data_IF_681077775427
#
_entry.id   IF_681077775427
#
_cell.length_a   1.000
_cell.length_b   1.000
_cell.length_c   1.000
_cell.angle_alpha   90.00
_cell.angle_beta   90.00
_cell.angle_gamma   90.00
#
_symmetry.space_group_name_H-M   'P 1'
#
loop_
_entity.id
_entity.type
_entity.pdbx_description
1 polymer ?
#
# COMPACT_ATOMS: atom_id res chain seq x y z
N UNK A 1 54.54 37.33 -45.66
CA UNK A 1 55.38 37.21 -43.76
C UNK A 1 53.77 36.78 -42.95
N UNK A 2 53.71 35.63 -43.24
CA UNK A 2 54.50 34.66 -42.57
C UNK A 2 53.91 34.51 -41.12
N UNK A 3 53.69 33.30 -40.68
CA UNK A 3 53.64 31.78 -40.73
C UNK A 3 53.10 31.17 -39.63
N UNK A 4 52.79 29.98 -40.12
CA UNK A 4 53.16 28.79 -38.89
C UNK A 4 52.40 28.84 -37.36
N UNK A 5 51.07 28.37 -37.45
CA UNK A 5 51.37 27.30 -36.34
C UNK A 5 50.30 26.09 -36.26
N UNK A 6 50.19 25.02 -37.28
CA UNK A 6 49.62 23.98 -37.45
C UNK A 6 50.48 23.24 -36.30
N UNK A 7 49.28 21.85 -35.34
CA UNK A 7 49.92 20.97 -34.35
C UNK A 7 49.88 21.05 -32.95
N UNK A 8 48.49 20.82 -32.38
CA UNK A 8 48.38 19.77 -31.08
C UNK A 8 47.23 20.07 -30.46
N UNK A 9 46.37 19.10 -30.36
CA UNK A 9 46.44 17.93 -30.07
C UNK A 9 45.48 17.11 -29.72
N UNK A 10 45.58 15.92 -29.94
CA UNK A 10 44.45 14.63 -29.59
C UNK A 10 44.20 15.04 -27.79
N UNK A 11 43.43 14.64 -26.91
CA UNK A 11 43.10 13.95 -25.90
C UNK A 11 42.61 14.71 -25.12
N UNK A 12 41.68 14.95 -24.59
CA UNK A 12 40.32 14.98 -23.81
C UNK A 12 38.69 14.37 -24.30
N UNK A 13 38.70 13.23 -24.15
CA UNK A 13 37.72 12.48 -23.78
C UNK A 13 37.54 12.24 -22.30
N UNK A 14 37.06 13.66 -21.51
CA UNK A 14 37.30 13.68 -20.61
C UNK A 14 35.65 13.10 -19.95
N UNK A 15 35.65 12.29 -19.10
CA UNK A 15 34.11 11.62 -18.48
C UNK A 15 33.18 12.65 -18.66
N UNK A 16 32.22 12.57 -19.38
CA UNK A 16 30.93 12.73 -19.32
C UNK A 16 30.06 12.38 -18.40
N UNK A 17 30.06 13.00 -17.34
CA UNK A 17 29.07 12.34 -15.84
C UNK A 17 27.50 11.84 -16.64
N UNK A 18 27.29 10.80 -16.07
CA UNK A 18 25.57 10.54 -16.61
C UNK A 18 24.47 11.41 -16.03
N UNK A 19 24.82 12.72 -15.62
CA UNK A 19 24.02 13.94 -14.95
C UNK A 19 23.89 14.64 -16.50
N UNK A 20 25.53 14.77 -17.26
CA UNK A 20 25.53 15.72 -18.21
C UNK A 20 24.97 14.51 -19.46
N UNK A 21 24.26 13.77 -19.35
CA UNK A 21 23.50 12.95 -20.39
C UNK A 21 22.25 13.30 -20.46
N UNK A 22 21.68 13.39 -19.31
CA UNK A 22 20.03 13.64 -19.14
C UNK A 22 19.75 14.92 -18.88
N UNK A 23 20.68 15.98 -18.74
CA UNK A 23 20.43 17.04 -19.36
C UNK A 23 20.29 17.61 -20.97
N UNK A 24 21.49 16.66 -21.55
CA UNK A 24 21.41 17.36 -22.66
C UNK A 24 20.45 16.57 -24.38
N UNK A 25 19.46 15.50 -23.47
CA UNK A 25 18.10 15.25 -23.99
C UNK A 25 16.91 15.99 -23.32
N UNK A 26 17.06 17.08 -22.90
CA UNK A 26 15.84 17.70 -22.07
C UNK A 26 15.56 18.81 -23.21
N UNK A 27 14.35 18.66 -24.12
CA UNK A 27 14.02 19.54 -24.80
C UNK A 27 14.17 21.40 -24.54
N UNK A 28 14.62 22.21 -25.13
CA UNK A 28 14.34 23.53 -24.70
C UNK A 28 12.74 23.84 -24.86
N UNK A 29 12.30 24.03 -23.26
CA UNK A 29 10.97 24.79 -23.43
C UNK A 29 10.74 25.97 -23.79
N UNK A 30 10.83 26.49 -25.19
CA UNK A 30 10.14 27.46 -25.68
C UNK A 30 9.18 28.41 -24.84
N UNK A 31 9.41 29.41 -23.82
CA UNK A 31 9.11 30.10 -22.56
C UNK A 31 7.55 31.02 -23.38
N UNK A 32 7.72 30.89 -24.39
CA UNK A 32 6.10 31.70 -25.00
C UNK A 32 5.04 31.10 -25.32
N UNK A 33 5.10 29.73 -25.35
CA UNK A 33 3.57 28.96 -25.17
C UNK A 33 3.50 28.67 -24.08
N UNK A 34 3.29 29.31 -22.97
CA UNK A 34 2.86 28.97 -21.50
C UNK A 34 1.89 29.82 -20.66
N UNK A 35 1.75 31.19 -21.62
CA UNK A 35 0.89 32.06 -21.38
C UNK A 35 -0.98 31.93 -21.88
N UNK A 36 -0.66 31.51 -22.96
CA UNK A 36 -2.46 31.54 -23.86
C UNK A 36 -3.23 29.81 -23.21
N UNK A 37 -2.38 28.92 -22.68
CA UNK A 37 -2.86 27.76 -22.33
C UNK A 37 -3.68 27.43 -20.52
N UNK A 38 -3.12 29.15 -20.23
CA UNK A 38 -3.56 28.55 -18.78
C UNK A 38 -4.63 29.08 -18.23
N UNK A 39 -5.59 29.31 -19.39
CA UNK A 39 -6.62 30.10 -19.54
C UNK A 39 -7.92 28.88 -19.03
N UNK A 40 -7.57 27.64 -19.13
CA UNK A 40 -9.07 26.92 -19.01
C UNK A 40 -8.43 25.18 -18.00
N UNK A 41 -6.89 25.65 -17.14
CA UNK A 41 -7.40 24.83 -16.09
C UNK A 41 -8.66 24.71 -14.80
N UNK A 42 -9.60 24.14 -15.50
CA UNK A 42 -10.70 23.97 -14.28
C UNK A 42 -10.28 23.69 -12.88
N UNK A 43 -9.92 24.46 -12.21
CA UNK A 43 -9.40 24.58 -10.87
C UNK A 43 -10.02 23.54 -10.33
N UNK A 44 -9.46 22.69 -9.40
CA UNK A 44 -9.91 21.48 -9.35
C UNK A 44 -11.20 21.99 -7.87
N UNK A 45 -12.35 21.82 -8.28
CA UNK A 45 -13.71 21.84 -7.59
C UNK A 45 -13.36 20.95 -5.93
N UNK A 46 -13.69 21.28 -5.31
CA UNK A 46 -13.76 20.29 -3.72
C UNK A 46 -14.79 19.09 -3.73
N UNK A 47 -15.68 19.31 -4.54
CA UNK A 47 -16.33 17.59 -4.59
C UNK A 47 -15.64 16.66 -5.48
N UNK A 48 -14.59 17.05 -6.57
CA UNK A 48 -13.40 15.90 -7.32
C UNK A 48 -12.29 15.40 -6.02
N UNK A 49 -12.08 16.24 -4.97
CA UNK A 49 -11.34 15.40 -4.28
C UNK A 49 -11.86 14.74 -3.23
N UNK A 50 -13.57 14.95 -3.14
CA UNK A 50 -14.40 14.26 -2.18
C UNK A 50 -14.35 12.79 -3.07
N UNK A 51 -14.90 13.12 -4.34
CA UNK A 51 -15.08 11.88 -5.01
C UNK A 51 -13.49 10.89 -5.00
N UNK A 52 -12.30 11.51 -5.08
CA UNK A 52 -11.83 11.19 -5.19
C UNK A 52 -11.32 10.25 -3.44
N UNK A 53 -11.61 10.95 -2.55
CA UNK A 53 -11.14 10.06 -1.31
C UNK A 53 -11.98 9.32 -0.84
N UNK A 54 -13.76 9.51 -1.24
CA UNK A 54 -14.53 8.51 -1.15
C UNK A 54 -14.11 7.22 -2.04
N UNK A 55 -13.56 7.19 -3.31
CA UNK A 55 -13.72 6.24 -4.50
C UNK A 55 -12.50 5.32 -3.52
N UNK A 56 -11.10 6.04 -3.14
CA UNK A 56 -9.86 5.83 -2.50
C UNK A 56 -10.59 4.65 -1.27
N UNK A 57 -11.29 5.46 -0.06
CA UNK A 57 -11.69 4.40 0.70
C UNK A 57 -12.83 3.64 0.09
N UNK A 58 -13.36 3.21 -0.72
CA UNK A 58 -14.26 2.35 -0.83
C UNK A 58 -13.69 1.10 -1.80
N UNK A 59 -12.75 1.48 -3.22
CA UNK A 59 -11.87 0.55 -3.45
C UNK A 59 -10.79 -0.21 -2.24
N UNK A 60 -10.22 0.52 -1.74
CA UNK A 60 -9.16 0.02 -0.74
C UNK A 60 -10.21 -1.10 0.70
N UNK A 61 -11.31 -0.94 0.52
CA UNK A 61 -12.28 -1.28 1.54
C UNK A 61 -12.30 -3.08 0.80
N UNK A 62 -12.44 -3.06 -0.16
CA UNK A 62 -12.77 -4.34 -1.11
C UNK A 62 -11.20 -5.49 -0.31
N UNK A 63 -10.26 -5.12 -0.05
CA UNK A 63 -8.95 -5.69 0.39
C UNK A 63 -9.26 -6.29 1.37
N UNK A 64 -9.68 -5.39 2.33
CA UNK A 64 -9.92 -6.26 4.22
C UNK A 64 -11.12 -6.77 4.30
N UNK A 65 -12.51 -6.45 3.39
CA UNK A 65 -13.36 -7.37 3.73
C UNK A 65 -13.19 -8.82 4.36
N UNK A 66 -12.05 -8.69 3.93
CA UNK A 66 -12.29 -11.00 3.81
C UNK A 66 -11.68 -11.10 5.11
N UNK A 67 -10.52 -10.34 6.08
CA UNK A 67 -10.17 -10.39 6.85
C UNK A 67 -10.76 -11.08 8.23
N UNK A 68 -12.13 -10.19 8.45
CA UNK A 68 -12.90 -11.02 9.47
C UNK A 68 -13.74 -11.86 9.00
N UNK A 69 -13.86 -12.22 7.68
CA UNK A 69 -14.97 -13.11 6.64
C UNK A 69 -14.12 -14.72 7.14
N UNK A 70 -12.99 -14.94 6.87
CA UNK A 70 -11.58 -15.75 6.90
C UNK A 70 -12.58 -17.10 7.85
N UNK A 71 -12.92 -16.80 8.02
CA UNK A 71 -13.36 -18.17 9.66
C UNK A 71 -15.06 -18.36 9.31
N UNK A 72 -15.85 -17.92 8.95
CA UNK A 72 -16.80 -17.85 7.69
C UNK A 72 -16.78 -18.86 6.42
N UNK A 73 -15.88 -18.13 5.97
CA UNK A 73 -15.58 -18.80 4.75
C UNK A 73 -15.11 -19.90 4.83
N UNK A 74 -13.99 -20.25 5.95
CA UNK A 74 -13.57 -21.52 5.83
C UNK A 74 -14.13 -22.61 6.50
N UNK A 75 -15.59 -22.06 6.98
CA UNK A 75 -16.42 -22.98 7.35
C UNK A 75 -17.62 -23.20 6.08
N UNK A 76 -17.69 -22.07 5.63
CA UNK A 76 -18.56 -22.55 4.16
C UNK A 76 -18.13 -23.30 3.41
N UNK A 77 -16.48 -24.00 3.18
CA UNK A 77 -16.18 -24.10 1.99
C UNK A 77 -15.13 -25.92 2.84
N UNK A 78 -15.66 -25.94 4.30
CA UNK A 78 -15.23 -26.88 4.76
C UNK A 78 -13.75 -26.88 4.98
N UNK A 79 -12.70 -26.17 4.82
CA UNK A 79 -11.20 -26.07 4.31
C UNK A 79 -10.62 -25.94 5.70
N UNK A 80 -9.47 -26.36 5.48
CA UNK A 80 -8.29 -25.54 6.88
C UNK A 80 -7.83 -24.03 6.83
N UNK A 81 -7.14 -23.80 7.77
CA UNK A 81 -6.80 -22.24 7.90
C UNK A 81 -6.34 -22.03 6.58
N UNK A 82 -4.84 -22.28 6.54
CA UNK A 82 -4.03 -22.46 5.27
C UNK A 82 -4.26 -21.99 3.88
N UNK A 83 -5.58 -22.95 3.65
CA UNK A 83 -6.30 -22.69 2.52
C UNK A 83 -6.99 -21.23 2.34
N UNK A 84 -7.91 -21.01 3.40
CA UNK A 84 -8.34 -19.62 3.34
C UNK A 84 -7.57 -18.88 3.67
N UNK A 85 -6.54 -18.89 4.21
CA UNK A 85 -5.52 -17.84 4.54
C UNK A 85 -4.52 -17.64 2.74
N UNK A 86 -4.55 -18.81 1.95
CA UNK A 86 -3.94 -18.43 0.80
C UNK A 86 -5.11 -17.36 -0.11
N UNK A 87 -6.47 -17.43 0.35
CA UNK A 87 -6.86 -16.62 -0.40
C UNK A 87 -6.49 -15.23 -0.61
N UNK A 88 -6.90 -14.48 1.14
CA UNK A 88 -6.14 -13.60 1.71
C UNK A 88 -4.77 -13.32 0.83
N UNK A 89 -3.54 -14.08 1.01
CA UNK A 89 -2.85 -14.14 0.23
C UNK A 89 -2.68 -13.61 -1.39
N UNK A 90 -3.72 -14.19 -1.59
CA UNK A 90 -4.00 -14.07 -3.30
C UNK A 90 -4.03 -12.62 -3.44
N UNK A 91 -4.78 -12.02 -2.70
CA UNK A 91 -5.49 -10.82 -2.60
C UNK A 91 -4.37 -9.74 -2.50
N UNK A 92 -3.31 -10.34 -1.58
CA UNK A 92 -1.86 -9.03 -1.97
C UNK A 92 -0.91 -9.43 -2.98
N UNK A 93 -0.98 -10.18 -3.36
CA UNK A 93 -0.25 -10.56 -4.71
C UNK A 93 -0.85 -10.28 -5.32
N UNK A 94 -2.18 -10.28 -5.57
CA UNK A 94 -2.49 -9.36 -7.09
C UNK A 94 -2.37 -7.61 -6.82
N UNK A 95 -2.57 -7.19 -5.32
CA UNK A 95 -2.07 -5.70 -4.99
C UNK A 95 -1.06 -5.44 -6.20
N UNK A 96 0.31 -6.49 -5.01
CA UNK A 96 1.43 -6.27 -5.58
C UNK A 96 1.73 -6.09 -7.29
N UNK A 97 1.06 -7.07 -8.17
CA UNK A 97 1.21 -6.86 -9.57
C UNK A 97 0.58 -6.46 -9.83
N UNK A 98 -0.72 -5.77 -9.82
CA UNK A 98 -1.60 -4.47 -9.87
C UNK A 98 -0.82 -2.85 -10.04
N UNK A 99 -0.28 -3.32 -8.56
CA UNK A 99 1.02 -2.03 -8.81
C UNK A 99 1.75 -1.81 -9.66
N UNK A 100 3.01 -3.06 -9.97
CA UNK A 100 3.56 -3.32 -10.88
C UNK A 100 3.41 -2.97 -12.70
N UNK A 101 2.29 -3.00 -12.90
CA UNK A 101 1.50 -3.36 -14.30
C UNK A 101 0.82 -1.55 -14.35
N UNK A 102 0.04 -1.26 -13.51
CA UNK A 102 -0.92 -0.31 -13.37
C UNK A 102 -0.43 1.20 -12.86
N UNK A 103 0.30 0.90 -11.81
CA UNK A 103 1.08 2.45 -11.95
C UNK A 103 1.38 3.10 -12.60
N UNK A 104 2.69 2.64 -13.80
CA UNK A 104 3.59 3.07 -14.98
C UNK A 104 2.50 3.57 -16.06
N UNK A 105 0.92 2.05 -16.03
CA UNK A 105 0.23 2.63 -16.89
C UNK A 105 -0.75 4.21 -16.58
N UNK A 106 -0.78 4.64 -15.34
CA UNK A 106 -1.70 5.62 -14.68
C UNK A 106 -0.49 6.96 -15.15
N UNK A 107 1.21 7.08 -15.63
CA UNK A 107 2.07 7.76 -15.89
C UNK A 107 1.82 8.26 -17.74
N UNK A 108 1.28 6.94 -18.54
CA UNK A 108 1.29 6.76 -20.01
C UNK A 108 -0.31 7.04 -19.96
N UNK A 109 -1.39 6.51 -19.66
CA UNK A 109 -2.58 6.35 -20.58
C UNK A 109 -2.95 7.66 -19.67
N UNK A 110 -4.66 7.51 -20.14
CA UNK A 110 -5.72 8.74 -19.74
C UNK A 110 -6.04 7.88 -18.76
N UNK A 111 -5.81 9.06 -17.32
CA UNK A 111 -5.87 8.66 -15.61
C UNK A 111 -7.50 8.00 -15.65
N UNK A 112 -8.15 8.87 -15.84
CA UNK A 112 -9.69 8.94 -15.13
C UNK A 112 -10.30 7.25 -16.38
N UNK A 113 -10.02 6.95 -17.28
CA UNK A 113 -10.42 6.13 -18.23
C UNK A 113 -9.68 5.13 -17.85
N UNK A 114 -8.34 4.98 -17.36
CA UNK A 114 -7.78 4.11 -16.33
C UNK A 114 -8.35 3.61 -15.05
N UNK A 115 -8.76 4.66 -14.44
CA UNK A 115 -9.40 4.35 -13.19
C UNK A 115 -10.97 3.49 -13.15
N UNK A 116 -11.61 3.95 -14.66
CA UNK A 116 -12.85 3.61 -14.45
C UNK A 116 -13.02 1.64 -15.10
N UNK A 117 -11.85 1.31 -15.90
CA UNK A 117 -11.79 0.00 -16.14
C UNK A 117 -11.01 -0.66 -15.05
N UNK A 118 -10.41 -0.23 -14.06
CA UNK A 118 -9.55 -0.80 -12.75
C UNK A 118 -11.07 -1.22 -11.84
N UNK A 119 -11.72 -0.13 -11.75
CA UNK A 119 -13.27 0.12 -10.84
C UNK A 119 -14.19 -1.20 -11.37
N UNK A 120 -14.28 -1.16 -13.00
CA UNK A 120 -15.53 -2.17 -12.85
C UNK A 120 -14.40 -3.83 -13.12
N UNK A 121 -13.27 -3.61 -13.28
CA UNK A 121 -12.48 -5.06 -13.36
C UNK A 121 -12.58 -5.35 -11.56
N UNK A 122 -12.64 -4.41 -10.62
CA UNK A 122 -12.95 -4.76 -9.61
C UNK A 122 -14.67 -4.70 -8.75
N UNK A 123 -15.29 -4.50 -9.49
CA UNK A 123 -16.58 -4.45 -9.59
C UNK A 123 -16.85 -6.07 -9.93
N UNK A 124 -16.52 -6.28 -11.02
CA UNK A 124 -16.45 -8.18 -11.25
C UNK A 124 -16.05 -9.07 -10.92
N UNK A 125 -14.78 -8.63 -10.53
CA UNK A 125 -13.72 -9.44 -9.20
C UNK A 125 -14.72 -10.11 -8.20
N UNK A 126 -15.16 -8.81 -7.17
CA UNK A 126 -15.71 -8.74 -6.12
C UNK A 126 -17.37 -9.80 -6.62
N UNK A 127 -18.27 -9.48 -7.57
CA UNK A 127 -19.08 -10.73 -7.94
C UNK A 127 -18.62 -11.88 -8.33
N UNK A 128 -17.92 -12.25 -8.52
CA UNK A 128 -16.86 -13.63 -8.97
C UNK A 128 -16.50 -13.74 -7.60
N UNK A 129 -16.19 -13.40 -6.32
CA UNK A 129 -16.07 -13.41 -4.92
C UNK A 129 -16.84 -14.42 -4.53
N UNK A 130 -18.27 -13.34 -4.38
CA UNK A 130 -19.75 -14.06 -3.90
C UNK A 130 -20.52 -14.67 -4.63
N UNK A 131 -20.10 -14.99 -5.82
CA UNK A 131 -20.54 -16.46 -6.56
C UNK A 131 -19.13 -17.67 -6.44
N UNK A 132 -18.16 -17.60 -6.04
CA UNK A 132 -17.63 -18.65 -5.93
C UNK A 132 -18.02 -19.90 -5.12
N UNK A 133 -17.64 -21.21 -5.86
CA UNK A 133 -17.93 -22.21 -5.64
C UNK A 133 -17.34 -23.06 -5.06
N UNK A 134 -15.99 -23.20 -5.23
CA UNK A 134 -14.64 -23.27 -4.24
C UNK A 134 -13.77 -22.76 -4.02
N UNK A 135 -12.81 -23.14 -3.54
CA UNK A 135 -11.88 -22.45 -2.66
C UNK A 135 -10.60 -21.58 -3.91
N UNK A 136 -10.58 -22.62 -4.79
CA UNK A 136 -9.79 -21.81 -6.38
C UNK A 136 -9.99 -20.66 -7.05
N UNK A 137 -11.61 -20.73 -7.00
CA UNK A 137 -12.57 -19.95 -7.85
C UNK A 137 -11.99 -18.43 -6.63
N UNK A 138 -12.51 -18.29 -5.22
CA UNK A 138 -12.05 -17.31 -4.77
C UNK A 138 -11.06 -16.53 -4.70
N UNK A 139 -10.30 -17.73 -4.78
CA UNK A 139 -8.66 -17.21 -4.79
C UNK A 139 -8.35 -16.80 -5.78
N UNK A 140 -8.74 -16.60 -7.20
CA UNK A 140 -8.47 -16.54 -8.33
C UNK A 140 -9.22 -14.85 -8.76
N UNK A 141 -10.62 -14.92 -8.15
CA UNK A 141 -11.27 -13.49 -7.87
C UNK A 141 -10.74 -12.74 -6.76
N UNK A 142 -10.43 -13.27 -5.59
CA UNK A 142 -9.67 -12.53 -4.39
C UNK A 142 -7.97 -12.09 -5.11
N UNK A 143 -7.49 -12.62 -5.87
CA UNK A 143 -6.02 -12.10 -6.56
C UNK A 143 -7.00 -11.01 -7.70
N UNK A 144 -7.94 -10.73 -8.45
CA UNK A 144 -8.79 -10.06 -9.38
C UNK A 144 -9.04 -8.76 -8.54
N UNK A 145 -9.48 -8.19 -7.33
CA UNK A 145 -9.88 -7.57 -5.89
C UNK A 145 -9.01 -6.63 -6.12
N UNK A 146 -7.41 -7.60 -5.39
CA UNK A 146 -6.47 -6.88 -5.19
C UNK A 146 -5.40 -6.17 -6.58
N UNK A 147 -5.90 -7.38 -7.63
CA UNK A 147 -4.94 -6.40 -8.68
C UNK A 147 -6.00 -5.05 -9.10
N UNK A 148 -7.09 -4.80 -9.25
CA UNK A 148 -7.75 -3.72 -9.30
C UNK A 148 -7.77 -2.93 -8.31
N UNK A 149 -7.56 -3.51 -6.95
CA UNK A 149 -7.62 -2.11 -5.65
C UNK A 149 -6.16 -0.81 -6.10
N UNK A 150 -4.86 -1.32 -6.41
CA UNK A 150 -4.11 -0.70 -7.30
C UNK A 150 -3.97 0.29 -8.06
N UNK A 151 -5.61 0.66 -8.55
CA UNK A 151 -6.35 2.12 -8.67
C UNK A 151 -6.06 3.04 -7.71
N UNK A 152 -6.05 2.82 -6.39
CA UNK A 152 -5.67 3.46 -4.80
C UNK A 152 -4.66 4.93 -5.59
N UNK A 153 -3.40 3.57 -6.29
CA UNK A 153 -1.77 4.45 -6.34
C UNK A 153 -2.01 5.53 -8.03
N UNK A 154 -2.73 5.36 -8.73
CA UNK A 154 -3.36 5.94 -9.72
C UNK A 154 -3.97 7.31 -9.31
N UNK A 155 -4.92 7.03 -8.26
CA UNK A 155 -5.90 8.25 -7.93
C UNK A 155 -5.04 9.39 -7.19
N UNK A 156 -4.51 8.66 -6.42
CA UNK A 156 -3.33 9.89 -5.06
C UNK A 156 -2.61 10.70 -6.26
N UNK A 157 -1.77 10.29 -6.80
CA UNK A 157 -0.94 11.07 -7.94
C UNK A 157 -2.09 12.22 -8.97
N UNK A 158 -3.50 11.61 -9.45
CA UNK A 158 -4.11 12.25 -10.00
C UNK A 158 -4.44 13.35 -9.07
N UNK A 159 -4.62 13.29 -7.66
CA UNK A 159 -5.65 14.49 -7.23
C UNK A 159 -4.25 15.55 -7.02
N UNK A 160 -3.28 15.23 -7.15
CA UNK A 160 -1.80 15.96 -6.66
C UNK A 160 -1.82 16.81 -7.87
N UNK A 161 -2.04 16.07 -9.64
CA UNK A 161 -2.28 16.44 -10.36
C UNK A 161 -2.99 17.79 -10.78
N UNK A 162 -4.77 17.93 -10.54
CA UNK A 162 -5.64 18.35 -10.35
C UNK A 162 -5.73 19.12 -9.68
N UNK A 163 -4.45 19.30 -8.33
CA UNK A 163 -4.50 20.12 -7.81
C UNK A 163 -4.01 21.65 -8.04
N UNK A 164 -4.43 22.70 -7.61
CA UNK A 164 -3.27 24.04 -7.77
C UNK A 164 -1.55 23.97 -6.38
N UNK A 165 -0.87 24.26 -6.62
CA UNK A 165 0.29 24.26 -5.82
C UNK A 165 -0.15 23.90 -4.52
N UNK A 166 -0.31 25.53 -4.45
CA UNK A 166 -0.68 25.34 -3.00
C UNK A 166 -1.65 24.34 -2.17
N UNK A 167 -2.42 23.93 -2.76
CA UNK A 167 -3.44 23.16 -2.16
C UNK A 167 -2.98 21.98 -2.22
N UNK A 168 -2.03 21.76 -3.40
CA UNK A 168 -1.81 20.29 -3.10
C UNK A 168 -1.42 19.23 -1.93
N UNK A 169 -0.92 19.58 -0.87
CA UNK A 169 -1.00 18.94 0.23
C UNK A 169 -1.78 18.35 0.73
N UNK A 170 -3.46 19.31 0.78
CA UNK A 170 -4.59 19.07 1.24
C UNK A 170 -5.30 18.34 0.29
N UNK A 171 -5.43 18.74 -0.75
CA UNK A 171 -5.86 17.49 -1.80
C UNK A 171 -5.68 15.99 -1.18
N UNK A 172 -4.26 15.63 -1.19
CA UNK A 172 -3.91 14.69 -1.33
C UNK A 172 -4.20 14.20 0.09
N UNK A 173 -4.01 14.57 1.39
CA UNK A 173 -4.26 14.75 2.68
C UNK A 173 -5.21 13.99 2.74
N UNK A 174 -6.70 14.78 1.89
CA UNK A 174 -8.16 14.49 2.11
C UNK A 174 -7.74 12.74 1.43
N UNK A 175 -7.36 12.95 0.64
CA UNK A 175 -7.61 11.56 -0.47
C UNK A 175 -7.00 10.42 0.32
N UNK A 176 -6.33 10.72 1.47
CA UNK A 176 -5.19 9.62 2.00
C UNK A 176 -6.64 9.47 3.27
N UNK A 177 -6.68 10.28 3.76
CA UNK A 177 -7.42 10.29 4.86
C UNK A 177 -9.58 9.66 4.69
N UNK A 178 -9.40 9.81 3.29
CA UNK A 178 -10.74 8.57 2.94
C UNK A 178 -9.87 7.04 2.45
N UNK A 179 -9.04 7.13 2.22
CA UNK A 179 -8.23 5.60 2.46
C UNK A 179 -7.96 4.80 3.75
N UNK A 180 -7.74 5.63 5.00
CA UNK A 180 -7.37 5.64 6.35
C UNK A 180 -9.01 4.85 6.70
N UNK A 181 -10.21 6.07 6.52
CA UNK A 181 -11.70 5.77 6.81
C UNK A 181 -11.66 4.13 6.28
N UNK A 182 -11.58 3.98 4.88
CA UNK A 182 -11.92 2.90 4.14
C UNK A 182 -11.31 1.66 5.03
N UNK A 183 -10.17 1.91 5.68
CA UNK A 183 -9.57 0.54 5.79
C UNK A 183 -9.83 -0.10 7.02
N UNK A 184 -10.64 1.14 7.97
CA UNK A 184 -11.45 1.18 9.26
C UNK A 184 -12.53 0.25 9.11
N UNK A 185 -13.69 1.25 7.98
CA UNK A 185 -15.33 0.96 7.72
C UNK A 185 -14.86 -0.61 7.11
N UNK A 186 -14.27 -0.98 6.23
CA UNK A 186 -14.31 -1.79 5.84
C UNK A 186 -14.47 -3.57 7.11
N UNK A 187 -13.60 -3.40 7.80
CA UNK A 187 -13.36 -4.58 8.60
C UNK A 187 -14.78 -4.50 9.76
N UNK A 188 -15.38 -3.20 10.25
CA UNK A 188 -16.58 -3.16 11.00
C UNK A 188 -17.30 -3.81 9.66
N UNK A 189 -17.77 -3.14 8.81
CA UNK A 189 -19.01 -3.63 8.06
C UNK A 189 -19.05 -4.90 7.70
N UNK A 190 -17.34 -5.58 7.03
CA UNK A 190 -17.96 -6.74 6.77
C UNK A 190 -18.12 -8.09 7.56
N UNK A 191 -17.33 -7.64 9.30
CA UNK A 191 -17.82 -8.28 9.86
C UNK A 191 -18.96 -8.22 10.31
N UNK A 192 -19.81 -7.15 10.39
CA UNK A 192 -21.11 -7.44 11.00
C UNK A 192 -22.56 -7.80 9.82
N UNK A 193 -21.92 -7.38 8.52
CA UNK A 193 -22.78 -7.87 7.20
C UNK A 193 -22.61 -9.17 6.94
N UNK A 194 -21.10 -9.67 7.37
CA UNK A 194 -20.96 -11.13 7.18
C UNK A 194 -21.78 -12.01 8.44
N UNK A 195 -22.03 -11.62 9.81
CA UNK A 195 -22.24 -12.18 10.72
C UNK A 195 -24.04 -11.90 10.78
N UNK A 196 -24.77 -11.08 9.86
CA UNK A 196 -26.09 -11.37 9.84
C UNK A 196 -26.48 -11.80 8.35
N UNK A 197 -26.03 -11.18 7.29
CA UNK A 197 -26.29 -11.51 5.89
C UNK A 197 -25.44 -12.49 5.35
N UNK A 198 -24.40 -13.30 5.73
CA UNK A 198 -23.59 -13.94 5.59
C UNK A 198 -22.14 -13.48 4.76
N UNK A 199 -21.22 -14.39 4.39
CA UNK A 199 -20.04 -13.41 4.18
C UNK A 199 -19.89 -13.26 2.68
N UNK A 200 -21.26 -14.02 1.63
CA UNK A 200 -21.12 -13.35 0.12
C UNK A 200 -22.05 -11.79 0.05
N UNK A 201 -22.69 -11.69 1.36
CA UNK A 201 -23.28 -10.50 1.28
C UNK A 201 -22.49 -9.05 0.95
N UNK A 202 -21.20 -8.99 1.46
CA UNK A 202 -20.42 -7.98 1.64
C UNK A 202 -19.65 -7.31 0.04
N UNK A 203 -19.63 -8.90 -0.53
CA UNK A 203 -18.85 -8.93 -1.69
C UNK A 203 -20.23 -8.05 -2.83
N UNK A 204 -21.40 -8.62 -2.94
CA UNK A 204 -22.33 -8.50 -3.79
C UNK A 204 -22.77 -6.75 -3.05
N UNK A 205 -22.88 -5.88 -2.13
CA UNK A 205 -22.52 -4.30 -2.21
C UNK A 205 -21.46 -4.05 -2.62
N UNK A 206 -20.44 -4.64 -2.15
CA UNK A 206 -19.40 -3.87 -2.97
C UNK A 206 -19.03 -3.91 -4.19
N UNK A 207 -19.45 -5.37 -5.05
CA UNK A 207 -19.85 -5.00 -6.26
C UNK A 207 -20.82 -3.77 -7.10
N UNK A 208 -21.43 -3.51 -6.29
CA UNK A 208 -22.72 -2.86 -6.37
C UNK A 208 -22.16 -1.27 -6.61
N UNK A 209 -21.29 -1.05 -5.36
CA UNK A 209 -21.13 0.16 -4.59
C UNK A 209 -19.68 0.78 -6.00
N UNK A 210 -19.05 -0.42 -6.28
CA UNK A 210 -18.05 -0.38 -7.70
C UNK A 210 -18.64 0.24 -8.57
N UNK A 211 -19.59 -0.25 -9.50
CA UNK A 211 -20.46 -0.17 -10.35
C UNK A 211 -20.95 1.69 -10.51
N UNK A 212 -21.52 2.20 -8.82
CA UNK A 212 -21.81 3.19 -9.13
C UNK A 212 -20.83 4.15 -8.59
N UNK A 213 -19.67 4.10 -8.29
CA UNK A 213 -18.48 4.53 -8.38
C UNK A 213 -17.88 4.75 -9.57
N UNK A 214 -17.61 3.70 -10.04
CA UNK A 214 -16.94 3.87 -11.78
C UNK A 214 -18.17 5.28 -13.16
N UNK A 215 -19.40 5.01 -12.34
CA UNK A 215 -20.60 6.08 -13.19
C UNK A 215 -19.87 7.09 -12.71
N UNK A 216 -19.93 7.67 -11.43
CA UNK A 216 -19.41 8.62 -10.81
C UNK A 216 -18.36 9.58 -11.10
N UNK A 217 -17.11 8.52 -10.85
CA UNK A 217 -15.94 8.30 -11.79
C UNK A 217 -16.16 9.13 -12.91
N UNK A 218 -16.42 8.77 -13.94
CA UNK A 218 -16.75 8.64 -15.51
C UNK A 218 -17.52 9.72 -15.84
N UNK A 219 -18.41 10.26 -14.71
CA UNK A 219 -18.95 11.71 -14.84
C UNK A 219 -18.59 12.94 -14.16
N UNK A 220 -17.65 12.63 -13.12
CA UNK A 220 -17.47 13.64 -11.96
C UNK A 220 -16.27 13.81 -11.66
N UNK A 221 -15.00 13.35 -12.87
CA UNK A 221 -14.13 13.74 -12.63
C UNK A 221 -13.71 14.02 -14.19
N UNK A 222 -12.30 15.48 -14.18
CA UNK A 222 -12.17 15.79 -15.83
C UNK A 222 -11.37 15.03 -16.36
N UNK A 223 -11.09 14.72 -17.71
CA UNK A 223 -10.35 14.37 -18.36
C UNK A 223 -8.23 14.53 -18.35
N UNK A 224 -7.73 13.57 -17.90
CA UNK A 224 -6.28 13.57 -17.55
C UNK A 224 -5.35 13.31 -18.92
N UNK A 225 -4.93 14.17 -19.58
CA UNK A 225 -4.00 13.69 -20.88
C UNK A 225 -2.76 13.56 -19.88
N UNK A 226 -2.44 12.19 -20.30
CA UNK A 226 -0.47 11.70 -19.88
C UNK A 226 0.17 12.68 -20.32
N UNK A 227 0.80 12.96 -19.25
CA UNK A 227 2.43 13.93 -18.95
C UNK A 227 3.38 13.14 -19.99
N UNK A 228 3.97 12.30 -19.58
CA UNK A 228 4.94 11.32 -19.90
C UNK A 228 4.69 11.06 -20.81
N UNK A 229 6.02 10.06 -22.06
CA UNK A 229 5.81 9.58 -23.22
C UNK A 229 6.56 8.31 -23.22
N UNK A 230 6.74 8.16 -21.70
CA UNK A 230 7.93 6.69 -21.20
C UNK A 230 7.26 5.70 -21.62
N UNK A 231 8.18 4.46 -22.31
CA UNK A 231 7.66 3.04 -22.46
C UNK A 231 7.94 2.50 -21.11
N UNK A 232 6.84 1.72 -21.11
CA UNK A 232 6.49 0.69 -19.37
C UNK A 232 8.11 -0.14 -19.67
N UNK A 233 8.99 -0.92 -20.23
CA UNK A 233 10.40 -1.63 -20.26
C UNK A 233 11.33 -0.43 -19.65
N UNK A 234 10.95 1.02 -19.80
CA UNK A 234 11.56 1.50 -19.04
C UNK A 234 11.89 2.50 -18.05
N UNK A 235 10.67 2.42 -17.34
CA UNK A 235 10.13 2.42 -16.52
C UNK A 235 10.45 0.96 -15.50
N UNK A 236 10.55 -0.16 -15.75
CA UNK A 236 10.59 -1.09 -15.07
C UNK A 236 12.37 -1.21 -14.70
N UNK A 237 12.96 -0.63 -15.78
CA UNK A 237 14.26 -1.42 -15.99
C UNK A 237 14.95 0.14 -15.19
N UNK A 238 14.52 1.67 -14.56
CA UNK A 238 15.16 2.65 -13.97
C UNK A 238 14.43 2.25 -12.55
N UNK A 239 13.59 1.35 -12.64
CA UNK A 239 13.07 0.85 -11.09
C UNK A 239 14.48 -0.36 -10.60
N UNK A 240 14.79 -1.26 -11.64
CA UNK A 240 15.62 -1.84 -11.08
C UNK A 240 16.58 -1.64 -10.46
N UNK A 241 17.31 -0.47 -11.45
CA UNK A 241 18.59 0.41 -11.05
C UNK A 241 18.48 1.14 -9.49
N UNK A 242 17.30 1.60 -9.50
CA UNK A 242 17.27 2.10 -8.12
C UNK A 242 17.48 1.10 -6.81
N UNK A 243 16.83 0.13 -6.83
CA UNK A 243 16.94 -1.31 -6.02
C UNK A 243 18.45 -1.20 -6.18
N UNK A 244 19.26 -1.40 -6.82
CA UNK A 244 20.37 -1.51 -7.06
C UNK A 244 21.14 -0.78 -6.63
N UNK A 245 21.14 0.98 -6.88
CA UNK A 245 22.20 2.08 -6.92
C UNK A 245 21.67 2.18 -5.22
N UNK A 246 20.48 2.36 -4.61
CA UNK A 246 19.94 3.16 -3.30
C UNK A 246 19.93 1.96 -2.16
N UNK A 247 20.47 1.79 -1.24
CA UNK A 247 20.63 1.57 -0.05
C UNK A 247 19.50 1.73 0.87
N UNK A 248 19.41 2.95 0.72
CA UNK A 248 18.25 3.65 1.65
C UNK A 248 17.04 2.86 1.48
N UNK A 249 16.65 2.79 0.03
CA UNK A 249 15.42 1.94 -0.54
C UNK A 249 15.32 0.52 -0.11
N UNK A 250 16.81 -0.21 -0.18
CA UNK A 250 16.43 -1.49 0.05
C UNK A 250 16.35 -1.68 1.45
N UNK A 251 16.50 -1.00 2.35
CA UNK A 251 16.87 -0.98 3.88
C UNK A 251 15.13 -0.52 4.37
N UNK A 252 14.60 0.36 3.85
CA UNK A 252 12.89 1.03 3.86
C UNK A 252 12.27 -0.01 3.78
N UNK A 253 12.37 -0.78 1.98
CA UNK A 253 11.10 -1.43 1.48
C UNK A 253 11.96 -3.05 2.54
N UNK A 254 12.18 -3.28 2.90
CA UNK A 254 12.81 -4.57 3.61
C UNK A 254 12.24 -4.09 5.20
N UNK A 255 12.65 -3.40 5.58
CA UNK A 255 11.96 -3.23 7.14
C UNK A 255 10.68 -2.89 7.09
N UNK A 256 9.87 -2.31 6.40
CA UNK A 256 8.47 -1.96 6.47
C UNK A 256 7.79 -3.59 5.37
N UNK A 257 8.34 -4.35 4.72
CA UNK A 257 8.00 -5.48 4.28
C UNK A 257 7.79 -6.74 5.34
N UNK A 258 8.74 -6.39 6.42
CA UNK A 258 8.56 -7.04 7.50
C UNK A 258 7.97 -7.02 8.52
N UNK A 259 7.39 -5.83 8.83
CA UNK A 259 6.51 -4.63 9.55
C UNK A 259 5.04 -5.48 8.73
N UNK A 260 5.00 -5.44 7.79
CA UNK A 260 3.41 -5.69 7.29
C UNK A 260 3.29 -7.35 6.89
N UNK A 261 4.36 -8.47 6.77
CA UNK A 261 4.53 -9.43 7.03
C UNK A 261 3.68 -9.82 8.01
N UNK A 262 4.63 -9.60 9.89
CA UNK A 262 3.95 -9.85 11.20
C UNK A 262 2.64 -8.96 11.18
N UNK A 263 1.99 -7.77 10.66
CA UNK A 263 0.75 -7.39 10.61
C UNK A 263 -0.34 -7.75 9.90
N UNK A 264 0.05 -8.97 8.32
CA UNK A 264 -0.77 -9.06 7.93
C UNK A 264 -1.15 -10.59 8.05
N UNK A 265 0.08 -11.29 9.13
CA UNK A 265 -0.35 -12.98 9.73
C UNK A 265 -0.59 -12.17 11.00
N UNK A 266 -1.22 -11.23 11.56
CA UNK A 266 -2.42 -11.13 12.79
C UNK A 266 -3.33 -10.99 12.50
N UNK A 267 -3.89 -10.17 11.44
CA UNK A 267 -5.07 -9.66 10.91
C UNK A 267 -5.81 -10.83 10.51
N UNK A 268 -4.70 -12.03 9.26
CA UNK A 268 -5.56 -12.98 9.02
C UNK A 268 -5.77 -13.85 10.18
N UNK A 269 -5.16 -13.89 11.62
CA UNK A 269 -5.72 -14.99 12.46
C UNK A 269 -6.54 -14.98 13.17
N UNK A 270 -6.06 -13.30 13.44
CA UNK A 270 -7.47 -12.79 14.45
C UNK A 270 -8.32 -13.31 14.93
N UNK A 271 -9.41 -13.70 13.61
CA UNK A 271 -10.42 -14.30 13.56
C UNK A 271 -10.90 -15.62 13.99
N UNK A 272 -9.66 -16.31 14.29
CA UNK A 272 -9.80 -17.28 14.24
C UNK A 272 -9.29 -17.53 16.11
N UNK A 273 -8.22 -16.77 16.36
CA UNK A 273 -8.04 -16.24 17.66
C UNK A 273 -9.29 -16.07 18.62
N UNK A 274 -9.90 -15.66 18.03
CA UNK A 274 -11.24 -15.17 18.58
C UNK A 274 -12.37 -15.73 18.74
N UNK A 275 -12.46 -17.06 18.11
CA UNK A 275 -13.31 -18.37 17.88
C UNK A 275 -12.73 -19.30 19.21
N UNK A 276 -11.58 -18.99 19.33
CA UNK A 276 -10.99 -19.91 20.22
C UNK A 276 -11.40 -19.70 21.66
N UNK A 277 -11.65 -20.22 23.04
CA UNK A 277 -11.47 -20.20 24.34
C UNK A 277 -10.00 -18.92 24.87
N UNK A 278 -10.40 -17.95 25.56
CA UNK A 278 -11.57 -18.28 26.04
C UNK A 278 -13.04 -17.53 25.72
N UNK A 279 -12.52 -16.75 24.70
CA UNK A 279 -13.26 -15.82 23.72
C UNK A 279 -14.99 -16.26 23.33
N UNK A 280 -14.49 -17.23 22.60
CA UNK A 280 -15.71 -17.74 21.76
C UNK A 280 -16.30 -16.97 20.87
N UNK A 281 -16.08 -15.76 20.44
CA UNK A 281 -16.34 -14.59 19.42
C UNK A 281 -16.91 -14.96 17.99
N UNK A 282 -17.29 -14.61 17.00
CA UNK A 282 -18.00 -14.76 15.71
C UNK A 282 -17.43 -13.75 14.86
N UNK A 283 -17.37 -13.54 13.31
CA UNK A 283 -16.98 -12.38 12.58
C UNK A 283 -17.00 -10.75 13.35
N UNK A 284 -18.46 -10.26 13.95
CA UNK A 284 -18.66 -9.33 13.92
C UNK A 284 -18.00 -8.88 15.06
N UNK A 285 -17.52 -9.62 16.27
CA UNK A 285 -16.79 -8.61 16.87
C UNK A 285 -15.21 -8.70 16.28
N UNK A 286 -14.54 -9.43 15.42
CA UNK A 286 -13.64 -9.76 14.91
C UNK A 286 -13.22 -8.15 13.94
N UNK A 287 -14.54 -7.89 13.53
CA UNK A 287 -14.76 -6.63 12.23
C UNK A 287 -14.80 -5.72 13.57
N UNK A 288 -15.04 -5.57 14.83
CA UNK A 288 -15.02 -4.45 15.99
C UNK A 288 -13.41 -4.17 16.32
N UNK A 289 -12.71 -5.18 16.05
CA UNK A 289 -11.21 -5.19 16.15
C UNK A 289 -10.76 -3.81 14.83
N UNK A 290 -11.58 -3.46 13.80
CA UNK A 290 -11.18 -2.67 13.27
C UNK A 290 -11.29 -1.19 14.09
N UNK A 291 -11.90 -1.07 14.85
CA UNK A 291 -12.01 0.55 15.73
C UNK A 291 -11.03 0.57 16.59
N UNK A 292 -10.18 -0.72 17.23
CA UNK A 292 -9.11 -0.42 17.77
C UNK A 292 -8.14 -0.19 17.09
N UNK A 293 -8.13 -0.99 15.87
CA UNK A 293 -7.17 -0.42 14.59
C UNK A 293 -6.86 0.92 14.72
N UNK A 294 -7.78 1.93 14.27
CA UNK A 294 -7.89 3.29 14.26
C UNK A 294 -6.79 4.32 15.06
N UNK A 295 -6.42 3.60 16.43
CA UNK A 295 -5.21 4.20 16.81
C UNK A 295 -3.94 4.53 16.09
N UNK A 296 -3.64 3.61 15.50
CA UNK A 296 -2.76 3.71 14.30
C UNK A 296 -2.43 5.15 12.89
N UNK A 297 -4.17 4.89 12.98
CA UNK A 297 -4.23 5.99 11.51
C UNK A 297 -4.28 7.36 12.19
N UNK A 298 -4.78 7.64 13.77
CA UNK A 298 -5.02 9.03 14.43
C UNK A 298 -3.56 9.27 15.00
N UNK A 299 -2.77 8.24 15.28
CA UNK A 299 -1.65 8.74 15.85
C UNK A 299 -0.35 9.13 14.44
N UNK A 300 -0.70 8.90 13.00
CA UNK A 300 0.03 8.94 11.86
C UNK A 300 0.99 10.62 11.74
N UNK A 301 -0.07 11.66 11.82
CA UNK A 301 0.36 12.60 12.36
C UNK A 301 1.38 13.30 13.50
N UNK A 302 0.70 12.76 14.56
CA UNK A 302 1.65 12.75 15.50
C UNK A 302 3.19 12.18 15.01
N UNK A 303 3.24 10.99 14.23
CA UNK A 303 4.42 10.00 14.03
C UNK A 303 4.84 10.61 13.05
N UNK A 304 4.41 11.77 11.66
CA UNK A 304 5.16 12.29 11.09
C UNK A 304 5.68 13.67 11.34
N UNK A 305 5.45 14.27 12.36
CA UNK A 305 5.90 15.94 13.08
C UNK A 305 6.91 15.20 14.32
N UNK A 306 7.15 13.58 14.67
CA UNK A 306 8.14 13.16 15.63
C UNK A 306 9.30 12.67 14.37
N UNK A 307 9.00 12.20 13.02
CA UNK A 307 10.19 12.06 12.61
C UNK A 307 10.53 13.26 12.23
N UNK A 308 9.87 14.27 11.56
CA UNK A 308 10.13 15.96 11.20
C UNK A 308 11.56 16.36 12.66
N UNK A 309 10.87 16.30 13.97
CA UNK A 309 11.48 16.50 14.90
C UNK A 309 12.87 15.82 15.40
N UNK A 310 12.98 14.13 15.26
CA UNK A 310 13.86 13.35 15.63
C UNK A 310 14.74 12.24 14.83
N UNK A 311 14.39 13.13 13.42
CA UNK A 311 14.44 12.08 12.34
C UNK A 311 14.04 10.61 12.16
N UNK A 312 13.27 10.63 10.83
CA UNK A 312 12.96 9.42 10.36
C UNK A 312 13.04 7.96 10.34
N UNK A 313 14.84 7.85 10.32
CA UNK A 313 16.04 6.51 10.89
C UNK A 313 15.14 6.28 12.50
N UNK A 314 15.35 7.44 13.72
CA UNK A 314 15.08 6.84 14.52
C UNK A 314 13.62 6.41 15.10
N UNK A 315 12.53 6.62 14.32
CA UNK A 315 11.13 6.95 14.19
C UNK A 315 11.15 5.13 14.03
N UNK A 316 11.56 4.58 12.83
CA UNK A 316 11.69 3.39 12.23
C UNK A 316 12.36 2.11 13.35
N UNK A 317 13.21 2.41 14.14
CA UNK A 317 13.81 2.16 15.21
C UNK A 317 12.50 2.17 16.38
N UNK A 318 12.21 2.50 16.43
CA UNK A 318 10.58 2.54 17.77
C UNK A 318 9.77 1.81 17.03
N UNK A 319 9.39 2.02 15.62
CA UNK A 319 8.33 1.19 15.40
C UNK A 319 8.56 -0.18 15.50
N UNK A 320 10.18 -0.50 15.40
CA UNK A 320 10.17 -1.88 15.58
C UNK A 320 10.20 -2.36 16.77
N UNK A 321 10.39 -1.57 17.69
CA UNK A 321 10.13 -2.04 18.77
C UNK A 321 8.83 -2.04 19.40
N UNK A 322 8.65 -1.01 19.07
CA UNK A 322 6.68 -1.18 19.53
C UNK A 322 6.16 -2.19 19.32
N UNK A 323 6.07 -2.98 17.84
CA UNK A 323 5.53 -3.72 17.35
C UNK A 323 6.53 -5.30 17.79
N UNK A 324 7.58 -5.18 18.38
CA UNK A 324 7.68 -6.45 19.06
C UNK A 324 7.30 -6.33 20.50
N UNK A 325 6.89 -5.20 21.11
CA UNK A 325 6.67 -5.16 22.33
C UNK A 325 5.11 -5.49 22.05
N UNK A 326 4.16 -5.15 21.39
CA UNK A 326 2.42 -5.76 20.89
C UNK A 326 2.77 -7.09 20.38
N UNK A 327 3.71 -7.97 20.13
CA UNK A 327 3.89 -9.27 19.97
C UNK A 327 4.16 -10.23 21.16
N UNK A 328 4.96 -9.14 22.13
CA UNK A 328 5.19 -9.94 23.31
C UNK A 328 3.74 -9.44 24.18
N UNK A 329 2.69 -8.38 23.90
CA UNK A 329 1.67 -8.77 25.33
C UNK A 329 0.35 -9.15 24.57
N UNK A 330 0.69 -9.34 23.37
CA UNK A 330 -0.43 -10.69 22.93
C UNK A 330 -0.18 -11.60 23.15
N UNK A 331 1.36 -12.37 22.92
CA UNK A 331 1.82 -13.44 23.52
C UNK A 331 0.91 -13.93 24.98
N UNK A 332 1.52 -12.72 26.26
CA UNK A 332 1.29 -12.88 27.45
C UNK A 332 0.07 -12.39 27.95
N UNK A 333 -0.87 -11.32 26.90
CA UNK A 333 -1.52 -11.23 27.74
C UNK A 333 -3.00 -11.16 26.77
N UNK A 334 -2.74 -11.95 25.52
CA UNK A 334 -3.80 -11.92 24.35
C UNK A 334 -4.94 -12.63 24.79
N UNK A 335 -4.97 -13.35 26.17
CA UNK A 335 -6.44 -14.29 26.30
C UNK A 335 -7.16 -13.17 27.29
N UNK A 336 -6.88 -12.03 27.62
CA UNK A 336 -7.64 -10.92 28.14
C UNK A 336 -8.09 -9.81 27.46
N UNK A 337 -9.14 -9.38 27.00
CA UNK A 337 -9.22 -8.75 26.85
C UNK A 337 -9.06 -7.25 26.24
N UNK A 338 -8.59 -6.68 27.54
CA UNK A 338 -7.71 -5.29 27.72
C UNK A 338 -5.98 -6.08 26.99
N UNK A 339 -5.86 -7.11 27.38
CA UNK A 339 -3.99 -7.00 26.41
C UNK A 339 -4.58 -7.18 25.20
N UNK A 340 -5.41 -8.21 24.77
CA UNK A 340 -5.12 -8.12 23.32
C UNK A 340 -5.59 -7.18 22.46
N UNK A 341 -6.47 -5.68 23.15
CA UNK A 341 -7.01 -4.57 22.33
C UNK A 341 -5.41 -3.57 22.79
N UNK A 342 -4.61 -4.01 24.02
CA UNK A 342 -3.55 -2.97 23.63
C UNK A 342 -2.31 -3.16 23.16
N UNK A 343 -2.36 -4.63 22.67
CA UNK A 343 -1.36 -5.62 21.86
C UNK A 343 -1.93 -4.91 20.33
N UNK A 344 -2.76 -4.88 20.32
CA UNK A 344 -2.93 -4.56 18.55
C UNK A 344 -2.76 -2.79 18.81
N UNK A 345 -3.50 -2.01 19.70
CA UNK A 345 -2.89 -0.55 19.70
C UNK A 345 -1.70 -0.57 19.25
N UNK A 346 -0.93 -0.97 20.37
CA UNK A 346 0.86 -0.95 19.61
C UNK A 346 0.98 -1.42 17.93
N UNK A 347 0.57 -2.54 17.85
CA UNK A 347 0.79 -3.19 16.39
C UNK A 347 0.50 -2.14 15.39
N UNK A 348 -0.61 -1.48 15.47
CA UNK A 348 -1.31 -0.62 14.37
C UNK A 348 -0.24 0.79 14.76
N UNK A 349 0.15 1.69 16.15
CA UNK A 349 0.91 2.36 15.80
C UNK A 349 2.14 2.11 15.59
N UNK A 350 3.00 0.89 15.43
CA UNK A 350 4.13 0.29 15.46
C UNK A 350 4.58 0.09 13.90
N UNK A 351 3.71 -0.64 13.21
CA UNK A 351 3.52 -0.78 12.03
C UNK A 351 3.47 0.53 11.18
N UNK A 352 2.08 1.47 11.45
CA UNK A 352 2.11 2.94 10.75
C UNK A 352 3.11 3.56 10.73
N UNK A 353 3.87 3.94 11.67
CA UNK A 353 4.93 4.54 12.24
C UNK A 353 6.59 4.17 11.32
N UNK A 354 6.29 2.71 11.12
CA UNK A 354 7.31 2.70 10.39
C UNK A 354 6.67 2.81 9.11
N UNK A 355 5.75 2.82 8.64
CA UNK A 355 5.37 2.98 7.01
C UNK A 355 5.49 4.07 6.30
N UNK A 356 5.07 5.19 7.35
CA UNK A 356 4.99 6.32 7.13
C UNK A 356 6.66 7.29 7.12
N UNK A 357 7.39 6.68 8.39
CA UNK A 357 8.94 7.04 8.25
C UNK A 357 10.01 6.47 7.30
N UNK A 358 9.39 5.12 6.97
CA UNK A 358 10.23 4.86 5.89
C UNK A 358 9.86 5.32 4.33
N UNK A 359 8.53 5.99 3.87
CA UNK A 359 7.80 6.39 2.93
C UNK A 359 8.11 8.16 2.83
N UNK A 360 8.49 8.44 4.06
CA UNK A 360 9.38 9.71 3.87
C UNK A 360 10.85 9.80 3.45
N UNK A 361 11.40 8.47 3.92
CA UNK A 361 13.10 8.89 3.44
C UNK A 361 13.17 8.58 2.49
N UNK A 362 12.55 7.29 1.67
CA UNK A 362 12.69 7.12 0.19
C UNK A 362 12.10 8.86 -0.63
N UNK A 363 10.88 9.06 -0.26
CA UNK A 363 10.61 10.27 -0.99
C UNK A 363 11.74 11.16 -0.91
N UNK A 364 12.11 11.61 -0.03
CA UNK A 364 13.39 12.33 0.02
C UNK A 364 14.71 12.00 -0.69
N UNK A 365 14.77 10.82 -1.46
CA UNK A 365 16.17 10.29 -2.25
C UNK A 365 16.38 10.86 -3.70
N UNK A 366 15.61 10.66 -4.41
CA UNK A 366 15.66 11.41 -5.70
C UNK A 366 14.17 11.90 -6.14
N UNK A 367 13.63 12.95 -6.23
CA UNK A 367 12.71 13.78 -6.03
C UNK A 367 12.08 13.23 -7.55
N UNK A 368 12.41 13.32 -8.95
CA UNK A 368 11.83 12.86 -10.17
C UNK A 368 11.67 11.54 -10.18
N UNK A 369 12.06 10.59 -8.59
CA UNK A 369 11.73 8.88 -8.96
C UNK A 369 11.02 8.73 -8.16
N UNK A 370 10.18 9.63 -7.27
CA UNK A 370 9.34 8.89 -6.15
C UNK A 370 8.22 7.98 -6.87
N UNK A 371 7.85 8.25 -7.71
CA UNK A 371 6.70 7.28 -8.74
C UNK A 371 7.26 5.73 -8.48
N UNK A 372 8.33 5.68 -8.82
CA UNK A 372 9.42 4.15 -9.10
C UNK A 372 9.53 3.97 -7.65
N UNK A 373 9.91 4.73 -6.94
CA UNK A 373 10.71 4.64 -5.34
C UNK A 373 9.30 3.90 -4.71
N UNK A 374 7.99 4.85 -4.68
CA UNK A 374 6.99 3.72 -4.41
C UNK A 374 6.90 2.56 -4.71
N UNK A 375 6.38 2.46 -6.27
CA UNK A 375 6.02 1.75 -6.70
C UNK A 375 7.00 -0.22 -5.69
N UNK A 376 8.43 0.31 -6.20
CA UNK A 376 9.47 -1.32 -5.71
C UNK A 376 8.91 -1.04 -4.27
N UNK A 377 9.15 -0.11 -3.14
CA UNK A 377 8.71 0.15 -1.68
C UNK A 377 7.49 -1.17 -1.44
N UNK A 378 6.14 -0.26 -2.16
CA UNK A 378 4.87 -0.81 -1.74
C UNK A 378 4.49 -2.39 -2.55
N UNK A 379 5.20 -2.62 -3.71
CA UNK A 379 5.36 -4.35 -4.22
C UNK A 379 5.98 -5.25 -2.93
N UNK A 380 7.23 -4.59 -2.62
CA UNK A 380 8.06 -5.33 -1.82
C UNK A 380 6.93 -5.65 -0.35
N UNK A 381 6.03 -4.64 0.03
CA UNK A 381 5.48 -4.61 1.17
C UNK A 381 4.42 -5.65 1.05
N UNK A 382 3.12 -5.54 -0.28
CA UNK A 382 2.33 -6.06 -0.46
C UNK A 382 2.61 -7.75 -0.75
N UNK A 383 3.87 -8.33 -1.28
CA UNK A 383 4.47 -9.83 -1.45
C UNK A 383 4.77 -10.06 0.23
N UNK A 384 5.37 -9.18 1.00
CA UNK A 384 6.05 -9.44 2.39
C UNK A 384 4.04 -9.65 3.39
N UNK A 385 2.99 -9.12 3.23
CA UNK A 385 1.70 -9.00 3.25
C UNK A 385 1.21 -10.71 2.86
N UNK A 386 1.60 -10.74 2.12
CA UNK A 386 1.09 -12.24 0.93
C UNK A 386 1.85 -13.21 2.30
N UNK A 387 2.95 -12.86 2.07
CA UNK A 387 3.64 -14.11 2.98
C UNK A 387 3.17 -14.13 4.30
N UNK A 388 2.88 -13.34 4.97
CA UNK A 388 2.54 -13.24 6.42
C UNK A 388 1.39 -13.46 6.41
N UNK A 389 0.19 -13.38 5.56
CA UNK A 389 -1.09 -14.03 5.68
C UNK A 389 -1.15 -15.84 5.57
N UNK A 390 -0.14 -16.18 4.56
CA UNK A 390 -0.04 -17.45 4.45
C UNK A 390 0.34 -17.98 5.64
N UNK A 391 1.84 -17.31 5.77
CA UNK A 391 2.60 -18.15 7.04
C UNK A 391 2.25 -18.09 8.26
N UNK A 392 1.48 -17.27 8.92
CA UNK A 392 0.26 -16.44 9.45
C UNK A 392 0.04 -17.74 9.75
N UNK A 393 -1.51 -18.09 8.62
CA UNK A 393 -2.72 -19.01 8.87
C UNK A 393 -1.71 -20.59 9.18
N UNK A 394 -0.71 -20.53 8.44
CA UNK A 394 0.05 -22.03 8.21
C UNK A 394 0.62 -22.17 9.97
N UNK A 395 1.41 -21.10 10.62
CA UNK A 395 1.51 -21.10 12.14
C UNK A 395 0.48 -21.45 12.76
N UNK A 396 -0.40 -21.11 12.60
CA UNK A 396 -1.83 -20.81 13.40
C UNK A 396 -2.40 -22.43 13.79
N UNK A 397 -2.03 -22.76 12.33
CA UNK A 397 -2.99 -24.12 12.39
C UNK A 397 -1.97 -25.21 12.83
N UNK A 398 -0.34 -25.13 13.15
CA UNK A 398 0.34 -25.90 14.16
C UNK A 398 0.47 -25.39 15.06
N UNK A 399 0.65 -24.35 15.67
CA UNK A 399 1.55 -24.21 16.82
C UNK A 399 0.27 -22.58 17.79
N UNK A 400 -0.96 -23.00 16.73
CA UNK A 400 -1.62 -21.67 17.51
C UNK A 400 -1.26 -20.13 17.66
N UNK A 401 -1.29 -19.30 18.44
CA UNK A 401 -1.39 -18.00 18.51
C UNK A 401 0.00 -18.03 19.01
N UNK A 402 0.74 -19.05 19.77
CA UNK A 402 2.31 -18.91 19.86
C UNK A 402 2.87 -18.69 18.87
N UNK A 403 2.73 -19.78 17.31
CA UNK A 403 2.86 -19.24 16.06
C UNK A 403 3.47 -18.57 15.65
N UNK A 404 2.30 -17.37 15.53
CA UNK A 404 1.78 -16.56 15.06
C UNK A 404 2.51 -15.48 15.94
N UNK A 405 2.69 -15.08 17.20
CA UNK A 405 3.31 -14.21 18.12
C UNK A 405 4.73 -14.88 17.78
N UNK A 406 5.53 -15.70 17.62
CA UNK A 406 6.53 -16.33 17.17
C UNK A 406 6.85 -15.57 16.20
N UNK A 407 6.53 -15.91 14.93
CA UNK A 407 6.82 -14.84 13.90
C UNK A 407 6.80 -13.25 14.04
N UNK A 408 5.97 -13.16 14.09
CA UNK A 408 6.15 -11.81 14.49
C UNK A 408 7.17 -10.92 15.64
N UNK A 409 7.61 -11.71 16.76
CA UNK A 409 9.12 -11.54 17.24
C UNK A 409 9.84 -12.07 16.36
N UNK A 410 10.22 -12.72 15.64
CA UNK A 410 11.16 -12.97 14.21
C UNK A 410 11.08 -12.25 13.14
N UNK A 411 10.32 -11.77 12.77
CA UNK A 411 10.25 -11.00 11.94
C UNK A 411 10.82 -9.33 12.25
N UNK A 412 10.32 -9.35 13.67
CA UNK A 412 10.91 -7.68 14.29
C UNK A 412 12.28 -7.53 14.27
N UNK A 413 13.21 -8.95 15.12
CA UNK A 413 14.23 -9.25 15.21
C UNK A 413 15.24 -8.72 13.70
N UNK A 414 14.79 -9.64 12.83
CA UNK A 414 15.57 -9.80 11.73
C UNK A 414 14.77 -8.47 11.12
N UNK A 415 13.97 -7.34 11.59
CA UNK A 415 14.58 -6.09 10.98
C UNK A 415 15.01 -5.34 12.01
N UNK A 416 15.38 -5.28 13.29
CA UNK A 416 16.48 -4.70 13.69
C UNK A 416 17.75 -5.45 13.31
N UNK A 417 18.35 -6.67 12.69
CA UNK A 417 19.27 -6.58 11.95
C UNK A 417 19.92 -6.26 11.15
N UNK A 418 18.68 -6.08 9.89
CA UNK A 418 19.10 -5.31 8.53
C UNK A 418 19.13 -3.88 9.32
N UNK A 419 18.18 -2.92 9.99
CA UNK A 419 18.48 -1.77 10.01
C UNK A 419 20.00 -1.54 11.09
N UNK A 420 20.46 -2.49 11.75
CA UNK A 420 21.77 -2.10 12.34
C UNK A 420 22.52 -2.31 11.27
N UNK A 421 22.60 -3.31 10.24
CA UNK A 421 23.73 -3.20 9.08
C UNK A 421 23.83 -2.37 8.15
N UNK A 422 23.12 -1.86 8.43
CA UNK A 422 23.34 -0.55 6.90
C UNK A 422 23.63 0.95 7.65
N UNK A 423 23.53 0.96 9.11
CA UNK A 423 24.02 1.97 9.80
C UNK A 423 25.44 1.79 9.70
N UNK A 424 26.43 0.93 8.91
CA UNK A 424 27.95 0.52 9.04
C UNK A 424 28.17 1.21 7.39
N UNK A 425 27.54 0.79 6.57
CA UNK A 425 27.27 1.24 4.82
C UNK A 425 27.25 3.04 4.96
N UNK A 426 26.39 3.69 5.84
CA UNK A 426 26.49 4.94 5.39
C UNK A 426 27.64 5.82 6.14
N UNK A 427 28.05 4.87 6.96
CA UNK A 427 29.57 5.95 7.42
C UNK A 427 30.70 5.82 6.80
N UNK A 428 30.65 4.97 6.02
CA UNK A 428 31.80 4.49 5.04
C UNK A 428 31.38 5.20 3.61
#
# INVERSE_FOLDING_TARGET
>A
MGDLSVFMGAGLVGNLSMSDLILSNLPTVSSERTLSSRADEEDIRPAHVWLMAFGVGAIVANIYYIQPLLSAIAASFHISVPQVGAVAMATQLGAALGMFFFVPLGDTKERRQLIVWLVLAEAVSLALMSSAQNVGWLAVAAFGVGMAASTVHVIVPFAAHLAPPARRGAAVGTVLSGLLFGILLARIFSGLIGAWLGWRAIYWLGAGLMLLLAGLIRWGLPVSQPELRLSWPSLVRSAGVLVRDQPVLREAASVSALLFCAFSAFWTTLVFFLQTPPYHYGSGVAGLFGVVGVAGAICAPFIGRMADRYGARRNVFMSLLLTLISFVVLYFFGTHMSGLIAGVILLDIGVQSGHVSNQTRIYGLIPEARSRLNMVYMISFFIAGAAGSYGGSVLWQHFGWAGVCGLGCLLMVTGFLIYASTRREVRE
#
